data_IF_062958713547
#
_entry.id   IF_062958713547
#
_cell.length_a   1.000
_cell.length_b   1.000
_cell.length_c   1.000
_cell.angle_alpha   90.00
_cell.angle_beta   90.00
_cell.angle_gamma   90.00
#
_symmetry.space_group_name_H-M   'P 1'
#
loop_
_entity.id
_entity.type
_entity.pdbx_description
1 polymer ?
#
# COMPACT_ATOMS: atom_id res chain seq x y z
N UNK A 1 -5.47 -21.20 -7.55
CA UNK A 1 -5.72 -23.16 -7.97
C UNK A 1 -3.64 -23.16 -8.02
N UNK A 2 -3.44 -22.69 -9.56
CA UNK A 2 -2.35 -23.38 -10.23
C UNK A 2 -0.75 -22.46 -9.84
N UNK A 3 -1.25 -21.52 -9.14
CA UNK A 3 0.01 -20.57 -8.18
C UNK A 3 -0.18 -20.75 -6.96
N UNK A 4 -1.26 -21.24 -5.85
CA UNK A 4 -1.12 -22.02 -5.47
C UNK A 4 -0.54 -23.24 -5.17
N UNK A 5 -0.72 -23.76 -5.84
CA UNK A 5 0.16 -25.49 -6.16
C UNK A 5 1.44 -25.43 -6.40
N UNK A 6 1.39 -24.03 -7.13
CA UNK A 6 3.56 -23.73 -7.79
C UNK A 6 4.09 -23.44 -5.84
N UNK A 7 3.34 -22.56 -5.69
CA UNK A 7 3.66 -22.49 -3.74
C UNK A 7 4.28 -23.45 -3.42
N UNK A 8 2.96 -24.55 -3.48
CA UNK A 8 3.57 -25.69 -2.20
C UNK A 8 4.57 -26.62 -3.32
N UNK A 9 5.07 -26.62 -4.25
CA UNK A 9 5.88 -27.39 -4.77
C UNK A 9 6.82 -26.52 -4.99
N UNK A 10 7.23 -25.53 -4.70
CA UNK A 10 8.06 -24.75 -4.49
C UNK A 10 8.71 -24.83 -2.88
N UNK A 11 8.12 -24.21 -2.08
CA UNK A 11 8.04 -23.75 -0.40
C UNK A 11 8.32 -25.85 0.21
N UNK A 12 7.61 -26.47 -0.76
CA UNK A 12 7.22 -27.83 0.19
C UNK A 12 6.50 -27.79 1.24
N UNK A 13 5.45 -26.55 1.27
CA UNK A 13 4.61 -26.73 2.61
C UNK A 13 3.34 -25.74 2.23
N UNK A 14 2.63 -26.25 3.05
CA UNK A 14 0.95 -25.73 2.89
C UNK A 14 0.74 -24.33 3.36
N UNK A 15 1.88 -23.76 4.38
CA UNK A 15 1.73 -22.38 4.59
C UNK A 15 2.12 -21.05 3.47
N UNK A 16 1.19 -20.98 4.09
CA UNK A 16 1.11 -19.09 2.85
C UNK A 16 1.96 -17.90 4.13
N UNK A 17 2.65 -17.57 3.45
CA UNK A 17 3.63 -16.31 3.80
C UNK A 17 2.71 -15.05 3.93
N UNK A 18 3.03 -14.03 4.41
CA UNK A 18 2.43 -12.55 4.37
C UNK A 18 2.23 -12.43 2.53
N UNK A 19 3.49 -12.29 1.73
CA UNK A 19 3.70 -11.90 0.26
C UNK A 19 2.95 -12.98 -0.84
N UNK A 20 2.52 -14.36 -0.40
CA UNK A 20 1.85 -15.13 -0.88
C UNK A 20 0.37 -15.01 -0.94
N UNK A 21 -0.03 -14.83 0.73
CA UNK A 21 -1.23 -14.19 0.87
C UNK A 21 -2.02 -12.93 0.33
N UNK A 22 -1.12 -11.97 0.32
CA UNK A 22 -1.83 -10.86 -0.38
C UNK A 22 -1.69 -11.13 -1.80
N UNK A 23 -0.79 -11.37 -2.48
CA UNK A 23 -0.79 -11.94 -4.33
C UNK A 23 -1.68 -13.10 -4.39
N UNK A 24 -1.75 -13.56 -3.63
CA UNK A 24 -3.47 -14.29 -3.57
C UNK A 24 -4.80 -14.09 -4.19
N UNK A 25 -4.49 -13.05 -2.78
CA UNK A 25 -5.45 -11.94 -3.01
C UNK A 25 -5.97 -11.38 -3.62
N UNK A 26 -4.90 -10.87 -4.01
CA UNK A 26 -5.00 -9.96 -5.18
C UNK A 26 -5.50 -10.31 -5.97
N UNK A 27 -5.14 -11.54 -6.83
CA UNK A 27 -5.65 -12.10 -8.19
C UNK A 27 -6.83 -12.20 -7.65
N UNK A 28 -7.45 -13.03 -6.55
CA UNK A 28 -8.84 -13.05 -6.37
C UNK A 28 -9.62 -11.92 -7.00
N UNK A 29 -9.18 -10.56 -6.21
CA UNK A 29 -9.92 -9.69 -6.64
C UNK A 29 -10.00 -9.27 -8.01
N UNK A 30 -9.14 -9.07 -8.19
CA UNK A 30 -8.65 -8.93 -9.63
C UNK A 30 -9.71 -9.55 -10.97
N UNK A 31 -9.81 -10.50 -10.82
CA UNK A 31 -10.58 -11.50 -11.64
C UNK A 31 -12.08 -11.02 -12.22
N UNK A 32 -12.34 -10.89 -13.39
CA UNK A 32 -14.08 -10.44 -13.70
C UNK A 32 -14.77 -11.40 -13.26
N UNK A 33 -15.83 -10.95 -12.12
CA UNK A 33 -16.51 -12.41 -11.41
C UNK A 33 -17.38 -13.07 -12.70
N UNK A 34 -16.89 -13.76 -13.04
CA UNK A 34 -17.77 -14.63 -14.36
C UNK A 34 -18.00 -16.17 -13.90
N UNK A 35 -17.16 -16.80 -13.04
CA UNK A 35 -17.29 -17.95 -12.56
C UNK A 35 -17.02 -17.70 -10.84
N UNK A 36 -18.34 -17.82 -10.34
CA UNK A 36 -18.81 -17.72 -8.74
C UNK A 36 -18.27 -18.64 -8.18
N UNK A 37 -18.32 -19.90 -9.02
CA UNK A 37 -18.02 -21.24 -7.74
C UNK A 37 -16.81 -20.86 -8.24
N UNK A 38 -15.35 -21.01 -8.76
CA UNK A 38 -14.30 -20.79 -8.71
C UNK A 38 -13.58 -19.84 -7.73
N UNK A 39 -13.77 -18.56 -7.61
CA UNK A 39 -14.21 -17.23 -7.11
C UNK A 39 -14.22 -17.66 -5.56
N UNK A 40 -15.71 -18.32 -5.19
CA UNK A 40 -15.80 -19.09 -4.06
C UNK A 40 -14.63 -19.86 -3.26
N UNK A 41 -14.06 -20.96 -3.93
CA UNK A 41 -13.20 -21.85 -3.85
C UNK A 41 -11.73 -20.95 -3.57
N UNK A 42 -11.85 -20.18 -4.58
CA UNK A 42 -10.34 -19.55 -4.61
C UNK A 42 -10.29 -18.68 -3.13
N UNK A 43 -11.38 -18.16 -2.71
CA UNK A 43 -11.94 -17.44 -1.69
C UNK A 43 -11.79 -18.27 -0.09
N UNK A 44 -12.16 -19.53 -0.17
CA UNK A 44 -11.64 -20.44 0.33
C UNK A 44 -10.25 -21.01 1.22
N UNK A 45 -9.55 -21.35 -0.36
CA UNK A 45 -8.76 -21.19 -0.28
C UNK A 45 -7.63 -20.12 0.34
N UNK A 46 -7.93 -18.89 0.21
CA UNK A 46 -7.31 -17.97 0.55
C UNK A 46 -7.44 -18.18 2.15
N UNK A 47 -8.59 -18.17 2.57
CA UNK A 47 -9.20 -17.93 4.28
C UNK A 47 -8.78 -19.07 5.18
N UNK A 48 -8.76 -20.43 4.37
CA UNK A 48 -8.26 -21.37 5.20
C UNK A 48 -7.34 -22.14 4.90
N UNK A 49 -6.06 -21.24 4.09
CA UNK A 49 -5.03 -21.84 4.02
C UNK A 49 -4.04 -21.55 5.29
N UNK A 50 -3.24 -22.69 5.89
CA UNK A 50 -2.67 -22.55 6.98
C UNK A 50 -1.40 -21.36 6.79
N UNK A 51 -1.32 -20.10 8.04
CA UNK A 51 -0.42 -19.32 8.26
C UNK A 51 0.77 -19.63 8.56
N UNK A 52 1.87 -18.98 7.76
CA UNK A 52 3.00 -19.53 8.29
C UNK A 52 4.02 -18.68 9.51
N UNK A 53 4.64 -19.15 10.20
CA UNK A 53 4.93 -18.31 11.44
C UNK A 53 5.59 -16.98 11.50
N UNK A 54 5.21 -16.31 11.85
CA UNK A 54 6.26 -14.76 12.22
C UNK A 54 5.26 -14.01 11.44
N UNK A 55 3.99 -14.10 11.06
CA UNK A 55 2.78 -13.28 10.46
C UNK A 55 1.70 -13.67 10.42
N UNK A 56 1.23 -14.30 11.67
CA UNK A 56 -0.49 -14.43 11.80
C UNK A 56 -0.88 -13.56 11.68
N UNK A 57 -0.39 -12.52 12.53
CA UNK A 57 -2.02 -11.33 12.59
C UNK A 57 -1.77 -10.74 11.35
N UNK A 58 -0.67 -10.12 10.50
CA UNK A 58 -0.38 -9.57 9.17
C UNK A 58 -1.63 -10.76 7.92
N UNK A 59 -1.23 -11.50 8.15
CA UNK A 59 -1.73 -12.53 6.92
C UNK A 59 -3.70 -12.51 7.56
N UNK A 60 -4.21 -12.46 8.62
CA UNK A 60 -5.28 -12.59 9.12
C UNK A 60 -6.27 -11.44 8.78
N UNK A 61 -5.19 -9.66 9.39
CA UNK A 61 -5.92 -8.78 8.69
C UNK A 61 -5.53 -8.90 7.55
N UNK A 62 -4.92 -9.36 6.30
CA UNK A 62 -5.04 -9.37 4.66
C UNK A 62 -6.53 -10.40 4.71
N UNK A 63 -6.63 -11.59 4.98
CA UNK A 63 -7.83 -12.04 4.77
C UNK A 63 -8.90 -11.49 5.04
N UNK A 64 -9.10 -10.65 6.21
CA UNK A 64 -10.00 -10.13 6.75
C UNK A 64 -10.45 -8.77 5.33
N UNK A 65 -9.69 -8.05 5.24
CA UNK A 65 -9.92 -7.07 4.09
C UNK A 65 -10.15 -7.79 2.57
N UNK A 66 -9.11 -8.78 2.63
CA UNK A 66 -9.65 -9.16 1.07
C UNK A 66 -11.21 -9.80 1.43
N UNK A 67 -11.80 -10.00 2.57
CA UNK A 67 -13.21 -10.69 2.81
C UNK A 67 -14.42 -9.06 2.27
N UNK A 68 -13.79 -8.23 3.14
CA UNK A 68 -14.68 -7.05 3.14
C UNK A 68 -14.35 -6.48 1.74
N UNK A 69 -13.13 -6.66 0.67
CA UNK A 69 -13.47 -6.21 -0.58
C UNK A 69 -14.14 -7.21 -1.38
N UNK A 70 -14.52 -8.57 -1.24
CA UNK A 70 -14.90 -9.52 -2.17
C UNK A 70 -16.37 -9.13 -1.77
N UNK A 71 -17.10 -8.78 -0.83
CA UNK A 71 -18.55 -8.86 -0.45
C UNK A 71 -19.06 -7.45 -1.09
N UNK A 72 -18.13 -6.30 -0.08
CA UNK A 72 -18.29 -5.25 0.02
C UNK A 72 -18.12 -4.45 -1.56
N UNK A 73 -17.78 -5.14 -2.48
CA UNK A 73 -17.00 -4.46 -3.90
C UNK A 73 -16.62 -2.94 -3.40
N UNK A 74 -15.73 -2.67 -4.93
CA UNK A 74 -15.05 -1.27 -4.91
C UNK A 74 -16.22 0.14 -4.29
N UNK A 75 -17.26 0.21 -3.30
CA UNK A 75 -17.79 1.12 -2.33
C UNK A 75 -16.91 2.01 -2.08
N UNK A 76 -17.05 3.53 -2.84
CA UNK A 76 -16.18 4.46 -1.56
C UNK A 76 -15.84 4.86 -0.36
N UNK A 77 -17.11 4.45 0.36
CA UNK A 77 -17.01 4.02 1.65
C UNK A 77 -16.30 3.20 2.49
N UNK A 78 -16.24 1.85 1.55
CA UNK A 78 -15.67 1.10 2.48
C UNK A 78 -14.39 1.16 2.76
N UNK A 79 -13.62 1.87 1.54
CA UNK A 79 -11.93 2.52 0.74
C UNK A 79 -11.95 3.31 2.28
N UNK A 80 -12.61 4.52 2.84
CA UNK A 80 -12.62 5.19 3.52
C UNK A 80 -12.57 4.81 4.93
N UNK A 81 -13.31 3.84 5.30
CA UNK A 81 -13.34 3.35 6.84
C UNK A 81 -12.10 2.44 7.35
N UNK A 82 -11.60 1.74 5.68
CA UNK A 82 -10.35 1.03 5.74
C UNK A 82 -9.26 1.94 5.69
N UNK A 83 -9.13 3.03 5.15
CA UNK A 83 -7.99 3.87 5.25
C UNK A 83 -8.15 4.56 6.89
N UNK A 84 -9.08 4.91 7.77
CA UNK A 84 -9.58 5.70 8.95
C UNK A 84 -8.92 4.44 9.37
N UNK A 85 -9.37 3.28 9.81
CA UNK A 85 -8.60 1.97 9.94
C UNK A 85 -7.52 1.84 10.55
N UNK A 86 -6.64 1.51 9.31
CA UNK A 86 -5.32 1.53 9.00
C UNK A 86 -4.54 2.96 9.45
N UNK A 87 -5.18 4.30 9.77
CA UNK A 87 -4.68 5.18 10.36
C UNK A 87 -4.94 5.65 11.77
N UNK A 88 -5.68 5.13 12.31
CA UNK A 88 -6.06 4.48 13.46
C UNK A 88 -4.97 3.21 14.01
N UNK A 89 -4.84 2.20 13.54
CA UNK A 89 -4.01 1.18 13.88
C UNK A 89 -2.39 2.07 13.74
N UNK A 90 -1.82 2.91 12.66
CA UNK A 90 -0.51 3.45 12.65
C UNK A 90 -0.32 4.53 14.08
N UNK A 91 -1.42 5.67 14.49
CA UNK A 91 -1.60 6.02 15.73
C UNK A 91 -1.36 5.40 16.91
N UNK A 92 -2.24 4.31 16.84
CA UNK A 92 -2.45 3.36 17.77
C UNK A 92 -1.11 2.72 18.66
N UNK A 93 0.31 2.15 17.01
CA UNK A 93 1.26 1.92 17.22
C UNK A 93 2.23 2.55 18.20
N UNK A 94 2.16 3.98 18.02
CA UNK A 94 2.59 5.69 18.70
C UNK A 94 2.45 5.72 19.96
N UNK A 95 1.42 4.90 20.30
CA UNK A 95 0.53 4.97 21.94
C UNK A 95 0.78 3.93 22.95
N UNK A 96 0.56 2.47 21.81
CA UNK A 96 0.05 1.87 22.76
C UNK A 96 1.33 1.46 23.08
N UNK A 97 3.25 1.34 22.94
CA UNK A 97 3.85 1.30 23.66
C UNK A 97 3.80 1.78 25.13
N UNK A 98 3.56 2.83 25.31
CA UNK A 98 3.26 3.62 26.49
C UNK A 98 2.43 3.24 27.81
N UNK A 99 1.56 2.14 27.07
CA UNK A 99 0.49 1.76 28.20
C UNK A 99 0.94 0.49 28.83
N UNK A 100 0.47 0.22 30.17
CA UNK A 100 0.80 -0.38 31.16
C UNK A 100 0.37 -1.77 31.26
N UNK A 101 0.67 -2.90 30.03
CA UNK A 101 0.88 -3.84 29.78
C UNK A 101 1.06 -5.41 30.87
N UNK A 102 1.32 -4.80 31.86
CA UNK A 102 2.18 -6.31 32.85
C UNK A 102 0.96 -7.19 33.08
N UNK A 103 0.02 -6.81 33.05
CA UNK A 103 -1.14 -7.65 33.55
C UNK A 103 -1.53 -8.40 32.17
N UNK A 104 -1.39 -7.94 31.43
CA UNK A 104 -1.99 -8.50 30.26
C UNK A 104 -1.96 -9.86 29.23
N UNK A 105 -0.49 -10.54 30.01
CA UNK A 105 0.07 -11.91 29.68
C UNK A 105 0.06 -12.07 28.15
N UNK A 106 0.66 -10.85 27.16
CA UNK A 106 1.18 -10.56 26.12
C UNK A 106 1.98 -12.30 25.53
N UNK A 107 1.99 -12.28 24.80
CA UNK A 107 2.94 -13.80 23.99
C UNK A 107 4.35 -12.88 23.91
N UNK A 108 4.98 -13.52 23.70
CA UNK A 108 6.80 -13.46 23.71
C UNK A 108 7.02 -12.18 22.57
N UNK A 109 6.47 -12.35 21.19
CA UNK A 109 6.41 -12.10 19.90
C UNK A 109 5.65 -10.38 20.03
N UNK A 110 4.74 -10.32 20.81
CA UNK A 110 4.43 -9.36 21.15
C UNK A 110 4.54 -8.40 21.99
N UNK A 111 5.30 -8.64 23.16
CA UNK A 111 5.66 -8.27 23.87
C UNK A 111 6.57 -7.66 23.81
N UNK A 112 7.91 -8.34 23.24
CA UNK A 112 9.20 -8.11 22.76
C UNK A 112 8.94 -6.49 21.79
N UNK A 113 8.30 -6.92 20.69
CA UNK A 113 7.77 -5.87 20.03
C UNK A 113 7.10 -4.84 20.83
N UNK A 114 6.25 -4.59 21.41
CA UNK A 114 5.84 -3.13 21.76
C UNK A 114 6.89 -2.81 23.10
N UNK A 115 8.01 -3.39 23.57
CA UNK A 115 9.12 -3.38 24.33
C UNK A 115 10.01 -2.63 23.59
N UNK A 116 10.12 -3.38 22.07
CA UNK A 116 11.50 -2.54 20.94
C UNK A 116 10.77 -1.25 19.94
N UNK A 117 9.61 -0.92 20.18
CA UNK A 117 8.36 -0.05 19.86
C UNK A 117 8.79 1.60 20.65
N UNK A 118 8.93 0.60 21.82
CA UNK A 118 8.65 2.18 23.02
C UNK A 118 10.42 2.26 23.27
N UNK A 119 11.25 1.98 22.84
CA UNK A 119 12.96 2.17 22.70
C UNK A 119 13.43 2.51 22.08
N UNK A 120 12.36 2.76 20.59
CA UNK A 120 12.75 3.77 19.66
C UNK A 120 12.04 4.95 19.77
N UNK A 121 11.38 4.74 20.05
CA UNK A 121 10.46 6.43 20.98
C UNK A 121 10.66 6.90 21.65
N UNK A 122 11.76 6.48 22.82
CA UNK A 122 11.99 7.11 23.52
C UNK A 122 13.78 7.47 22.96
N UNK A 123 14.06 6.94 22.39
CA UNK A 123 15.31 7.43 21.59
C UNK A 123 14.76 8.62 20.78
N UNK A 124 13.81 8.71 20.30
CA UNK A 124 13.00 9.74 19.35
C UNK A 124 12.88 10.95 20.31
N UNK A 125 12.24 10.65 21.58
CA UNK A 125 12.14 11.56 22.35
C UNK A 125 13.29 12.58 22.88
N UNK A 126 14.27 12.02 22.55
CA UNK A 126 15.53 11.80 23.41
C UNK A 126 16.09 13.02 22.61
N UNK A 127 15.45 12.95 21.10
CA UNK A 127 16.59 13.89 20.04
C UNK A 127 15.25 14.97 19.86
N UNK A 128 14.04 15.10 20.51
CA UNK A 128 13.08 16.26 20.49
C UNK A 128 12.18 15.80 19.07
N UNK A 129 12.24 15.04 18.62
CA UNK A 129 11.31 14.65 17.68
C UNK A 129 12.20 14.98 16.28
N UNK A 130 13.46 15.07 16.34
CA UNK A 130 14.60 15.69 14.94
C UNK A 130 14.81 14.06 14.55
N UNK A 131 14.63 12.86 15.03
CA UNK A 131 15.05 11.71 14.67
C UNK A 131 16.54 11.51 15.31
N UNK A 132 17.12 9.64 15.25
CA UNK A 132 18.45 9.68 15.16
C UNK A 132 19.30 9.64 14.27
N UNK A 133 18.75 9.50 12.91
CA UNK A 133 19.62 9.37 11.83
C UNK A 133 19.77 8.24 11.13
N UNK A 134 20.33 7.78 9.72
CA UNK A 134 20.40 6.03 9.77
C UNK A 134 22.53 6.57 9.79
N UNK A 135 22.72 5.02 9.82
CA UNK A 135 23.67 4.61 10.48
C UNK A 135 24.29 4.25 11.66
N UNK A 136 23.09 4.83 12.63
CA UNK A 136 23.05 4.23 14.13
C UNK A 136 22.30 2.64 13.99
N UNK A 137 22.75 2.36 15.42
CA UNK A 137 21.83 1.26 16.00
C UNK A 137 20.72 1.37 15.78
N UNK A 138 19.13 0.68 15.62
CA UNK A 138 17.80 0.32 15.97
C UNK A 138 17.44 0.12 17.29
N UNK A 139 18.14 -0.39 18.43
CA UNK A 139 18.07 -0.67 19.47
C UNK A 139 18.91 -0.16 20.46
N UNK A 140 18.97 0.59 21.86
CA UNK A 140 19.74 1.02 22.67
C UNK A 140 20.26 0.02 23.32
N UNK A 141 21.41 0.14 24.13
CA UNK A 141 22.41 -0.72 24.84
C UNK A 141 21.26 -1.59 26.12
N UNK A 142 20.82 -0.55 26.49
CA UNK A 142 19.82 -0.88 27.71
C UNK A 142 18.76 -2.20 27.62
N UNK A 143 18.30 -1.96 26.07
CA UNK A 143 17.29 -2.60 25.84
C UNK A 143 17.82 -3.99 25.58
N UNK A 144 19.08 -4.37 24.57
CA UNK A 144 19.63 -5.41 24.05
C UNK A 144 19.58 -5.90 25.67
N UNK A 145 20.17 -5.40 26.23
CA UNK A 145 20.93 -6.19 27.84
C UNK A 145 21.89 -7.16 27.66
N UNK A 146 21.78 -7.85 28.21
CA UNK A 146 22.22 -9.84 28.01
C UNK A 146 20.92 -10.40 26.85
N UNK A 147 21.15 -10.18 26.10
CA UNK A 147 19.64 -10.95 25.48
C UNK A 147 20.10 -12.33 25.03
N UNK A 148 19.87 -13.54 26.10
CA UNK A 148 20.36 -14.72 25.70
C UNK A 148 18.98 -15.35 25.22
N UNK A 149 17.51 -14.66 24.91
CA UNK A 149 16.69 -14.95 24.00
C UNK A 149 16.08 -14.13 23.13
N UNK A 150 14.98 -14.53 21.91
CA UNK A 150 14.62 -13.32 21.16
C UNK A 150 15.09 -13.17 19.84
N UNK A 151 14.73 -12.25 19.29
CA UNK A 151 15.41 -11.48 17.83
C UNK A 151 16.77 -10.97 18.17
N UNK A 152 17.16 -10.56 19.28
CA UNK A 152 18.83 -9.73 19.41
C UNK A 152 19.67 -10.98 20.18
N UNK A 153 19.42 -12.06 20.27
CA UNK A 153 19.97 -13.46 20.68
C UNK A 153 20.51 -13.45 19.65
N UNK A 154 22.46 -13.86 20.18
CA UNK A 154 23.23 -14.30 19.12
C UNK A 154 22.87 -15.38 18.17
N UNK A 155 23.10 -15.24 16.91
CA UNK A 155 23.45 -16.29 16.12
C UNK A 155 24.35 -16.63 15.65
N UNK A 156 24.84 -17.91 14.76
CA UNK A 156 26.16 -18.10 13.98
C UNK A 156 26.78 -17.00 13.02
N UNK A 157 26.31 -16.40 12.63
CA UNK A 157 26.35 -15.23 11.53
C UNK A 157 26.36 -13.72 12.65
N UNK A 158 25.87 -13.16 13.94
CA UNK A 158 25.99 -12.27 14.61
C UNK A 158 26.04 -12.11 15.65
N UNK A 159 26.72 -11.64 16.15
CA UNK A 159 26.46 -11.05 18.07
C UNK A 159 25.77 -10.16 18.74
N UNK A 160 25.11 -10.54 19.74
CA UNK A 160 24.21 -9.74 20.05
C UNK A 160 24.53 -7.99 19.80
N UNK A 161 25.86 -7.89 19.86
CA UNK A 161 26.02 -6.22 19.85
C UNK A 161 25.79 -5.92 17.91
N UNK A 162 25.95 -6.86 17.27
CA UNK A 162 26.06 -6.74 15.86
C UNK A 162 24.23 -6.40 15.41
N UNK A 163 23.48 -7.61 16.23
CA UNK A 163 22.29 -7.72 16.18
C UNK A 163 21.45 -5.95 16.26
N UNK A 164 22.04 -5.33 16.93
CA UNK A 164 21.71 -4.16 17.15
C UNK A 164 21.57 -3.20 15.66
N UNK A 165 22.28 -3.64 14.83
CA UNK A 165 22.37 -2.87 13.41
C UNK A 165 21.13 -3.28 12.71
N UNK A 166 21.31 -4.71 12.48
CA UNK A 166 20.43 -5.59 11.56
C UNK A 166 19.12 -5.85 11.89
N UNK A 167 18.43 -5.63 13.37
CA UNK A 167 17.40 -6.52 13.71
C UNK A 167 16.32 -5.07 13.74
N UNK A 168 15.68 -5.14 12.42
CA UNK A 168 14.22 -4.08 12.48
C UNK A 168 13.12 -3.51 13.63
N UNK A 169 13.04 -3.06 14.35
CA UNK A 169 11.77 -2.95 15.06
C UNK A 169 10.03 -3.37 14.56
N UNK A 170 10.44 -4.14 13.67
CA UNK A 170 8.97 -4.87 12.67
C UNK A 170 7.85 -3.72 12.77
N UNK A 171 8.34 -2.37 12.55
CA UNK A 171 7.08 -1.46 12.22
C UNK A 171 7.56 0.21 11.51
N UNK A 172 7.32 0.15 9.79
CA UNK A 172 7.56 0.69 9.26
C UNK A 172 7.27 2.37 9.61
N UNK A 173 6.69 2.73 10.34
CA UNK A 173 6.14 3.92 10.80
C UNK A 173 6.96 4.70 11.82
N UNK A 174 7.21 3.48 12.66
CA UNK A 174 8.11 3.95 13.88
C UNK A 174 9.60 4.13 13.55
N UNK A 175 9.85 2.69 12.68
CA UNK A 175 11.41 3.28 12.30
C UNK A 175 11.79 4.27 11.13
N UNK A 176 10.82 4.79 10.63
CA UNK A 176 10.93 6.06 10.11
C UNK A 176 10.91 7.41 11.11
N UNK A 177 9.59 7.43 11.67
CA UNK A 177 9.93 8.22 13.03
C UNK A 177 11.07 8.60 13.60
N UNK A 178 11.77 7.35 13.67
CA UNK A 178 13.19 7.12 14.39
C UNK A 178 14.49 7.63 13.97
N UNK A 179 13.80 7.14 12.26
CA UNK A 179 15.67 7.79 11.17
C UNK A 179 15.12 9.23 11.11
N UNK A 180 14.54 9.91 10.91
CA UNK A 180 13.71 10.49 9.63
C UNK A 180 13.12 11.52 11.03
N UNK A 181 12.92 11.84 11.97
CA UNK A 181 11.97 12.43 12.88
C UNK A 181 11.04 12.74 12.46
N UNK A 182 9.71 13.47 13.50
CA UNK A 182 8.58 13.88 13.10
C UNK A 182 8.04 13.91 11.81
N UNK A 183 8.88 14.72 10.79
CA UNK A 183 8.77 15.76 9.95
C UNK A 183 8.90 14.19 8.63
N UNK A 184 9.64 13.59 9.11
CA UNK A 184 9.23 11.97 8.14
C UNK A 184 7.98 11.53 7.84
N UNK A 185 7.82 10.95 9.50
CA UNK A 185 6.36 10.18 9.60
C UNK A 185 5.18 11.15 8.89
N UNK A 186 5.22 12.33 9.30
CA UNK A 186 4.50 13.23 8.84
C UNK A 186 4.07 13.20 7.52
N UNK A 187 5.17 13.73 6.69
CA UNK A 187 5.00 13.77 5.21
C UNK A 187 4.61 12.41 4.41
N UNK A 188 4.71 11.08 4.99
CA UNK A 188 3.98 9.89 4.61
C UNK A 188 2.76 9.55 4.90
N UNK A 189 2.05 9.93 6.29
CA UNK A 189 0.93 10.29 6.73
C UNK A 189 0.09 10.96 5.78
N UNK A 190 0.49 12.10 5.54
CA UNK A 190 0.05 13.74 4.58
C UNK A 190 -0.50 12.90 3.01
N UNK A 191 0.74 12.12 2.63
CA UNK A 191 0.42 11.27 1.42
C UNK A 191 0.06 10.27 1.23
N UNK A 192 -0.34 9.41 2.75
CA UNK A 192 -1.26 8.55 2.78
C UNK A 192 -2.75 9.38 2.41
N UNK A 193 -3.00 10.01 3.62
CA UNK A 193 -3.82 10.95 3.48
C UNK A 193 -4.56 11.46 2.29
N UNK A 194 -3.97 11.64 1.27
CA UNK A 194 -4.18 12.35 0.12
C UNK A 194 -4.46 11.11 -1.15
N UNK A 195 -3.89 9.88 -0.78
CA UNK A 195 -4.67 8.66 -1.24
C UNK A 195 -6.06 8.23 -1.23
N UNK A 196 -6.41 8.75 0.34
CA UNK A 196 -8.16 8.66 0.76
C UNK A 196 -8.56 9.77 0.56
N UNK A 197 -8.44 10.93 -0.19
CA UNK A 197 -9.22 12.01 -0.64
C UNK A 197 -9.46 11.96 -2.54
N UNK A 198 -8.25 10.98 -2.56
CA UNK A 198 -8.73 11.16 -4.33
C UNK A 198 -10.33 10.27 -4.58
N UNK A 199 -10.78 10.64 -5.70
CA UNK A 199 -11.76 10.21 -6.16
C UNK A 199 -11.86 9.13 -7.26
N UNK A 200 -12.16 8.47 -7.26
CA UNK A 200 -11.97 7.01 -7.56
C UNK A 200 -12.91 6.81 -8.92
N UNK A 201 -12.61 5.86 -10.16
CA UNK A 201 -13.35 5.27 -11.20
C UNK A 201 -14.26 4.63 -10.42
N UNK A 202 -15.52 4.75 -11.52
CA UNK A 202 -16.69 3.03 -11.55
C UNK A 202 -16.49 1.73 -11.79
N UNK A 203 -14.82 1.16 -12.32
CA UNK A 203 -14.29 -0.07 -12.64
C UNK A 203 -14.60 -0.81 -11.73
N UNK A 204 -16.02 -1.25 -11.05
CA UNK A 204 -15.81 -2.08 -9.68
C UNK A 204 -14.92 -2.82 -9.11
N UNK A 205 -14.24 -3.54 -10.14
CA UNK A 205 -13.70 -4.80 -9.99
C UNK A 205 -11.87 -4.15 -9.68
N UNK A 206 -11.84 -3.43 -10.53
CA UNK A 206 -10.25 -2.85 -11.08
C UNK A 206 -10.35 -1.69 -9.86
N UNK A 207 -10.80 -1.27 -9.67
CA UNK A 207 -11.08 -0.41 -8.13
C UNK A 207 -10.44 -0.97 -6.77
N UNK A 208 -11.52 -2.00 -6.77
CA UNK A 208 -11.80 -2.73 -5.59
C UNK A 208 -10.50 -3.64 -4.92
N UNK A 209 -9.74 -4.16 -5.88
CA UNK A 209 -8.90 -4.99 -6.30
C UNK A 209 -7.31 -3.75 -5.73
N UNK A 210 -7.56 -2.73 -6.45
CA UNK A 210 -6.58 -1.59 -5.95
C UNK A 210 -6.26 -0.92 -4.66
N UNK A 211 -7.93 -0.95 -4.06
CA UNK A 211 -8.25 -0.53 -3.15
C UNK A 211 -7.72 -1.76 -1.59
N UNK A 212 -7.84 -2.96 -1.61
CA UNK A 212 -7.18 -3.70 -1.30
C UNK A 212 -5.86 -3.81 -1.90
N UNK A 213 -5.29 -3.77 -2.28
CA UNK A 213 -3.67 -3.47 -2.39
C UNK A 213 -2.77 -2.39 -1.34
N UNK A 214 -3.76 -1.44 -1.66
CA UNK A 214 -2.91 -0.56 -0.98
C UNK A 214 -3.63 -0.46 1.17
N UNK A 215 -4.23 -0.80 1.08
CA UNK A 215 -4.95 -0.97 2.39
C UNK A 215 -3.78 -2.16 2.99
N UNK A 216 -4.31 -3.29 2.53
CA UNK A 216 -3.26 -4.24 2.87
C UNK A 216 -1.72 -4.38 3.33
N UNK A 217 -1.34 -3.35 1.98
CA UNK A 217 0.24 -3.08 1.73
C UNK A 217 0.63 -2.25 3.27
N UNK A 218 -0.45 -0.86 3.63
CA UNK A 218 -0.01 -0.26 4.63
C UNK A 218 -0.10 -1.08 5.94
N UNK A 219 -1.20 -2.27 6.14
CA UNK A 219 -0.93 -3.08 7.33
C UNK A 219 0.50 -3.95 7.54
N UNK A 220 0.80 -4.45 6.47
CA UNK A 220 1.98 -4.87 5.88
C UNK A 220 3.01 -4.10 6.57
N UNK A 221 3.22 -3.33 6.31
CA UNK A 221 4.06 -2.46 6.45
C UNK A 221 3.96 -1.44 8.06
N UNK A 222 2.96 -1.55 8.82
CA UNK A 222 2.32 -1.32 9.86
C UNK A 222 3.66 -2.66 10.95
N UNK A 223 3.26 -3.64 10.82
CA UNK A 223 3.54 -4.71 11.62
C UNK A 223 5.20 -6.04 11.19
N UNK A 224 5.45 -5.04 10.27
CA UNK A 224 7.11 -5.67 9.57
C UNK A 224 7.76 -4.64 9.34
N UNK A 225 8.81 -4.76 9.14
CA UNK A 225 10.10 -4.05 8.41
C UNK A 225 9.63 -3.90 6.89
N UNK A 226 8.98 -2.79 6.58
CA UNK A 226 8.65 -2.42 5.16
C UNK A 226 9.40 -2.21 4.71
N UNK A 227 9.53 -0.95 4.62
CA UNK A 227 10.71 0.30 3.87
C UNK A 227 11.98 -0.38 3.96
N UNK A 228 12.30 -1.10 4.73
CA UNK A 228 13.81 -1.44 5.37
C UNK A 228 13.95 -3.16 4.57
N UNK A 229 12.81 -3.74 4.04
CA UNK A 229 12.53 -4.49 3.10
C UNK A 229 12.15 -5.00 1.78
N UNK A 230 13.45 -5.20 0.73
CA UNK A 230 12.83 -5.10 -0.73
C UNK A 230 11.43 -5.25 -0.98
N UNK A 231 11.27 -6.40 -0.46
CA UNK A 231 9.89 -7.19 -1.08
C UNK A 231 8.67 -6.66 -0.19
N UNK A 232 9.07 -6.03 0.94
CA UNK A 232 7.75 -5.33 1.40
C UNK A 232 7.32 -3.90 0.74
N UNK A 233 8.85 -3.25 0.09
CA UNK A 233 8.44 -2.12 0.08
C UNK A 233 8.42 -1.90 -1.61
N UNK A 234 8.83 -3.15 -2.34
CA UNK A 234 8.07 -3.02 -3.46
C UNK A 234 6.61 -3.49 -3.93
N UNK A 235 6.10 -4.13 -2.68
CA UNK A 235 4.92 -4.52 -2.71
C UNK A 235 4.00 -3.24 -2.24
N UNK A 236 4.29 -2.37 -1.50
CA UNK A 236 3.52 -1.15 -1.10
C UNK A 236 3.64 -0.06 -2.05
N UNK A 237 5.14 -0.19 -2.75
CA UNK A 237 5.32 1.07 -3.94
C UNK A 237 4.35 0.28 -5.98
N UNK A 238 4.36 -1.16 -5.56
CA UNK A 238 3.24 -1.33 -6.80
C UNK A 238 2.03 -1.11 -5.90
N UNK A 239 1.51 -1.06 -4.55
CA UNK A 239 0.08 -0.92 -4.26
C UNK A 239 -0.32 0.41 -5.02
N UNK A 240 0.64 1.07 -4.17
CA UNK A 240 0.46 2.84 -4.76
C UNK A 240 0.10 3.38 -6.02
N UNK A 241 1.36 2.77 -6.73
CA UNK A 241 1.40 2.97 -8.21
C UNK A 241 -0.02 2.59 -8.70
N UNK A 242 -0.38 1.32 -8.62
CA UNK A 242 -1.51 0.33 -9.10
C UNK A 242 -2.86 1.18 -8.53
N UNK A 243 -3.39 1.75 -7.52
CA UNK A 243 -4.21 2.65 -7.21
C UNK A 243 -4.14 4.05 -8.09
N UNK A 244 -3.03 4.55 -8.15
CA UNK A 244 -2.82 5.79 -8.72
C UNK A 244 -3.43 5.80 -10.15
N UNK A 245 -2.72 4.64 -11.07
CA UNK A 245 -3.23 3.95 -12.53
C UNK A 245 -4.44 4.24 -12.84
N UNK A 246 -5.60 3.61 -11.37
CA UNK A 246 -7.05 3.77 -11.61
C UNK A 246 -7.47 4.62 -11.64
N UNK A 247 -7.07 5.68 -11.11
CA UNK A 247 -7.13 7.51 -10.98
C UNK A 247 -6.93 7.98 -12.70
N UNK A 248 -5.88 7.81 -13.32
CA UNK A 248 -5.46 8.43 -14.32
C UNK A 248 -6.06 7.37 -15.67
N UNK A 249 -6.43 5.99 -15.52
CA UNK A 249 -7.56 5.61 -16.86
C UNK A 249 -8.71 6.30 -16.57
N UNK A 250 -9.67 6.87 -15.57
CA UNK A 250 -10.53 7.47 -15.25
C UNK A 250 -10.31 9.28 -16.44
N UNK A 251 -9.53 9.56 -16.14
CA UNK A 251 -9.08 11.11 -16.54
C UNK A 251 -9.40 11.10 -18.00
N UNK A 252 -8.43 9.80 -18.24
CA UNK A 252 -8.23 9.27 -19.67
C UNK A 252 -9.48 9.33 -20.75
N UNK A 253 -10.52 8.17 -19.87
CA UNK A 253 -11.51 7.87 -20.59
C UNK A 253 -12.77 9.18 -20.50
N UNK A 254 -12.38 9.92 -19.58
CA UNK A 254 -13.65 10.93 -19.35
C UNK A 254 -13.26 12.13 -20.52
N UNK A 255 -12.36 12.54 -20.95
CA UNK A 255 -11.02 13.31 -21.86
C UNK A 255 -11.37 13.07 -23.23
N UNK A 256 -11.32 11.53 -23.23
CA UNK A 256 -11.95 11.04 -24.68
C UNK A 256 -13.55 10.75 -25.26
N UNK A 257 -14.42 10.82 -23.96
CA UNK A 257 -15.87 11.00 -24.21
C UNK A 257 -16.11 12.50 -24.64
N UNK A 258 -15.71 13.17 -23.79
CA UNK A 258 -15.75 14.58 -24.32
C UNK A 258 -14.85 15.52 -25.67
N UNK A 259 -13.92 14.35 -26.05
CA UNK A 259 -13.61 14.87 -27.86
C UNK A 259 -14.35 14.36 -28.38
N UNK A 260 -15.31 13.18 -28.23
CA UNK A 260 -15.94 12.24 -29.05
C UNK A 260 -17.13 13.62 -29.30
N UNK A 261 -17.65 14.11 -27.71
CA UNK A 261 -18.70 14.49 -28.15
C UNK A 261 -18.83 16.11 -29.08
N UNK A 262 -17.55 16.68 -28.26
CA UNK A 262 -17.27 17.43 -29.43
C UNK A 262 -17.32 17.46 -30.80
N UNK A 263 -16.19 16.72 -31.13
CA UNK A 263 -16.09 16.02 -32.71
C UNK A 263 -17.71 15.68 -33.46
N UNK A 264 -19.01 15.30 -32.58
CA UNK A 264 -19.94 15.24 -32.95
C UNK A 264 -20.92 16.41 -33.08
N UNK A 265 -20.73 17.14 -31.95
CA UNK A 265 -21.03 18.66 -32.32
C UNK A 265 -20.68 19.76 -33.11
N UNK A 266 -19.33 19.30 -33.38
CA UNK A 266 -18.68 20.13 -34.92
C UNK A 266 -19.19 19.25 -35.74
N UNK A 267 -19.19 18.31 -36.24
CA UNK A 267 -20.26 17.39 -37.61
C UNK A 267 -21.40 18.20 -37.42
N UNK A 268 -22.13 18.38 -36.85
CA UNK A 268 -23.99 18.68 -36.98
C UNK A 268 -23.91 19.86 -36.75
N UNK A 269 -22.70 20.85 -36.46
CA UNK A 269 -22.85 21.94 -37.29
C UNK A 269 -22.62 22.50 -38.46
N UNK A 270 -21.58 21.51 -38.75
CA UNK A 270 -21.27 21.51 -40.32
C UNK A 270 -22.47 20.87 -41.09
N UNK A 271 -22.96 20.09 -40.91
CA UNK A 271 -24.39 19.77 -41.59
C UNK A 271 -25.44 20.13 -41.82
N UNK A 272 -25.56 21.48 -41.04
CA UNK A 272 -26.70 22.75 -41.18
C UNK A 272 -26.36 23.99 -42.10
N UNK A 273 -25.25 23.57 -42.24
CA UNK A 273 -24.42 24.92 -43.31
C UNK A 273 -23.69 24.45 -44.44
N UNK A 274 -24.98 23.85 -45.48
CA UNK A 274 -25.06 24.25 -47.01
C UNK A 274 -24.13 23.09 -47.74
N UNK A 275 -24.70 22.67 -48.28
CA UNK A 275 -24.11 22.07 -49.61
C UNK A 275 -23.47 23.22 -50.12
N UNK A 276 -22.19 22.68 -51.06
CA UNK A 276 -21.53 23.83 -52.08
C UNK A 276 -20.34 23.98 -51.34
N UNK A 277 -19.09 23.51 -51.50
CA UNK A 277 -18.23 23.93 -51.73
C UNK A 277 -17.16 22.47 -50.99
N UNK A 278 -17.00 21.98 -52.16
CA UNK A 278 -15.93 20.89 -52.02
C UNK A 278 -14.78 21.55 -52.74
N UNK A 279 -13.39 20.93 -52.26
CA UNK A 279 -12.01 21.64 -52.73
C UNK A 279 -11.57 22.86 -52.91
N UNK A 280 -11.03 23.06 -51.58
CA UNK A 280 -9.34 23.68 -51.95
C UNK A 280 -8.90 23.85 -50.15
N UNK A 281 -7.85 23.50 -49.62
CA UNK A 281 -6.56 23.96 -49.12
C UNK A 281 -6.49 22.49 -48.26
N UNK A 282 -5.13 22.01 -49.12
CA UNK A 282 -4.14 21.46 -47.90
C UNK A 282 -3.49 22.50 -47.16
N UNK A 283 -3.18 21.90 -45.72
CA UNK A 283 -2.58 22.73 -44.63
C UNK A 283 -3.02 23.74 -43.69
N UNK A 284 -3.74 22.95 -42.72
CA UNK A 284 -3.99 23.37 -41.55
C UNK A 284 -3.83 21.96 -40.45
N UNK A 285 -2.77 22.24 -40.01
CA UNK A 285 -3.16 21.52 -38.54
C UNK A 285 -3.99 22.20 -37.28
N UNK A 286 -4.62 20.85 -36.78
CA UNK A 286 -6.27 21.62 -36.33
C UNK A 286 -5.53 22.21 -34.77
N UNK A 287 -6.11 23.52 -35.03
CA UNK A 287 -5.90 24.52 -33.95
C UNK A 287 -6.30 23.70 -32.39
N UNK A 288 -6.93 22.58 -32.16
CA UNK A 288 -7.33 21.53 -31.18
C UNK A 288 -5.53 20.66 -31.04
N UNK A 289 -4.99 20.89 -31.88
CA UNK A 289 -3.46 20.05 -31.71
C UNK A 289 -2.74 20.85 -30.99
N UNK A 290 -3.01 22.26 -31.00
CA UNK A 290 -1.69 23.21 -30.33
C UNK A 290 -2.40 23.43 -29.67
N UNK A 291 -4.00 23.44 -28.97
CA UNK A 291 -4.05 23.23 -27.94
C UNK A 291 -3.73 22.51 -26.83
N UNK A 292 -3.92 21.24 -27.20
CA UNK A 292 -3.12 19.85 -26.29
C UNK A 292 -1.50 20.48 -26.27
N UNK A 293 -0.62 20.54 -27.42
CA UNK A 293 0.68 20.97 -27.26
C UNK A 293 0.92 21.87 -25.78
N UNK A 294 -0.09 22.96 -26.30
CA UNK A 294 0.41 24.07 -25.02
C UNK A 294 0.20 23.48 -23.91
N UNK A 295 -1.50 23.09 -23.56
CA UNK A 295 -1.40 22.57 -21.90
C UNK A 295 -0.89 21.48 -21.47
N UNK A 296 0.03 20.54 -22.54
CA UNK A 296 0.90 19.62 -21.83
C UNK A 296 2.64 19.93 -21.45
N UNK A 297 3.05 21.25 -22.60
CA UNK A 297 3.94 22.32 -22.23
C UNK A 297 3.32 23.10 -20.58
N UNK A 298 1.96 23.46 -20.55
CA UNK A 298 2.34 24.08 -19.14
C UNK A 298 2.21 22.99 -18.05
N UNK A 299 1.80 21.87 -18.38
CA UNK A 299 1.57 20.95 -16.99
C UNK A 299 3.15 20.83 -16.18
N UNK A 300 3.89 20.33 -17.57
CA UNK A 300 5.04 20.05 -17.08
C UNK A 300 6.36 21.20 -16.81
N UNK A 301 6.22 22.90 -17.35
CA UNK A 301 6.71 23.71 -16.69
C UNK A 301 6.20 23.40 -14.85
N UNK A 302 4.70 23.73 -14.59
CA UNK A 302 4.43 23.59 -13.29
C UNK A 302 4.87 22.25 -12.54
N UNK A 303 5.67 21.51 -12.85
CA UNK A 303 6.37 20.28 -11.78
C UNK A 303 7.68 20.25 -11.67
N UNK A 304 8.39 21.59 -12.07
CA UNK A 304 9.55 21.45 -12.58
C UNK A 304 10.11 23.02 -11.62
N UNK A 305 9.26 23.49 -10.81
CA UNK A 305 9.91 24.81 -9.92
C UNK A 305 9.19 23.80 -8.84
#
# INVERSE_FOLDING_TARGET
>A
MCIYIAHVLWTGGFALDVSSCFCLSLLLLLKKRKQEVIDLLFLGVVLFSPMAVGGEMTQAAIRLVCLVFYFAKSKENVFHYGMFAVLAIVIACFIVPFAPFGDLGLDANTSWRISYWRDELDQLLATYGMGVGYGTSYASYGFIGSATSGPFAATAQYSTLEKMYVVGCHNSFISMAFRLGVAGVSLLLTYILSLASRKRSHREDFASSACFAVISSLIIICFNVGFESPAYFFLFAFSVSYLNSTATLREAAICSVEADRGRRSDATNSAGLGGAEALSRHGVIPKAAERVRTRFRCHLAAKVM
#
